data_IF_387615686504
#
_entry.id   IF_387615686504
#
_cell.length_a   1.000
_cell.length_b   1.000
_cell.length_c   1.000
_cell.angle_alpha   90.00
_cell.angle_beta   90.00
_cell.angle_gamma   90.00
#
_symmetry.space_group_name_H-M   'P 1'
#
loop_
_entity.id
_entity.type
_entity.pdbx_description
1 polymer ?
#
# COMPACT_ATOMS: atom_id res chain seq x y z
N UNK A 1 0.39 -14.48 -4.37
CA UNK A 1 1.38 -13.05 -4.01
C UNK A 1 1.35 -11.77 -4.62
N UNK A 2 2.13 -11.86 -5.96
CA UNK A 2 1.97 -10.78 -7.23
C UNK A 2 0.82 -10.29 -7.23
N UNK A 3 -0.32 -10.73 -7.55
CA UNK A 3 -1.71 -10.01 -7.80
C UNK A 3 -2.14 -9.39 -6.76
N UNK A 4 -2.19 -9.95 -5.27
CA UNK A 4 -2.59 -9.43 -3.85
C UNK A 4 -2.13 -8.03 -3.84
N UNK A 5 -0.32 -8.09 -4.26
CA UNK A 5 0.29 -6.82 -3.76
C UNK A 5 -0.71 -5.41 -4.56
N UNK A 6 -0.48 -5.88 -6.03
CA UNK A 6 -0.80 -4.85 -6.52
C UNK A 6 -1.92 -4.44 -6.49
N UNK A 7 -3.37 -5.23 -5.98
CA UNK A 7 -4.53 -4.49 -5.02
C UNK A 7 -4.40 -4.09 -4.28
N UNK A 8 -3.78 -4.44 -3.36
CA UNK A 8 -3.01 -4.14 -1.80
C UNK A 8 -2.66 -2.28 -2.18
N UNK A 9 -1.54 -2.37 -2.69
CA UNK A 9 -0.83 -1.25 -3.62
C UNK A 9 -2.01 0.06 -3.76
N UNK A 10 -3.33 -0.71 -4.83
CA UNK A 10 -4.22 0.13 -5.60
C UNK A 10 -5.07 0.93 -4.39
N UNK A 11 -5.09 -0.43 -3.29
CA UNK A 11 -5.98 -0.09 -2.37
C UNK A 11 -5.84 0.77 -1.62
N UNK A 12 -4.13 0.94 -1.20
CA UNK A 12 -3.74 1.64 -0.33
C UNK A 12 -3.41 2.96 -0.72
N UNK A 13 -3.56 3.23 -2.20
CA UNK A 13 -3.10 4.96 -2.81
C UNK A 13 -4.91 5.00 -2.91
N UNK A 14 -5.60 4.74 -2.77
CA UNK A 14 -6.95 4.66 -2.78
C UNK A 14 -7.57 5.04 -1.16
N UNK A 15 -6.79 4.08 -0.12
CA UNK A 15 -7.47 4.79 1.39
C UNK A 15 -6.56 5.98 2.16
N UNK A 16 -5.49 6.04 1.30
CA UNK A 16 -4.62 8.18 1.82
C UNK A 16 -5.59 8.99 0.95
N UNK A 17 -6.67 9.03 0.27
CA UNK A 17 -7.07 9.62 0.09
C UNK A 17 -6.59 11.21 -0.53
N UNK A 18 -5.47 10.87 -1.11
CA UNK A 18 -4.70 11.62 -1.72
C UNK A 18 -5.15 11.68 -3.35
N UNK A 19 -4.67 12.94 -3.99
CA UNK A 19 -4.28 12.68 -5.58
C UNK A 19 -3.76 11.10 -5.89
N UNK A 20 -4.24 10.75 -6.65
CA UNK A 20 -5.05 10.71 -7.66
C UNK A 20 -6.44 10.72 -7.06
N UNK A 21 -7.15 9.84 -6.37
CA UNK A 21 -8.12 9.40 -5.24
C UNK A 21 -8.43 10.53 -4.25
N UNK A 22 -8.19 11.88 -4.42
CA UNK A 22 -8.58 13.12 -3.90
C UNK A 22 -10.14 13.03 -3.51
N UNK A 23 -10.78 12.49 -2.73
CA UNK A 23 -12.41 12.21 -3.09
C UNK A 23 -12.72 13.74 -2.05
N UNK A 24 -12.17 13.55 -1.09
CA UNK A 24 -12.97 14.60 0.30
C UNK A 24 -12.44 15.95 0.16
N UNK A 25 -11.01 16.19 -1.00
CA UNK A 25 -10.89 17.71 -1.44
C UNK A 25 -11.44 17.86 -2.63
N UNK A 26 -12.16 16.86 -3.33
CA UNK A 26 -12.42 16.67 -4.98
C UNK A 26 -13.95 17.22 -4.31
N UNK A 27 -14.79 16.77 -3.63
CA UNK A 27 -16.21 17.60 -3.35
C UNK A 27 -16.05 18.98 -3.02
N UNK A 28 -15.05 19.46 -2.46
CA UNK A 28 -14.66 20.75 -2.80
C UNK A 28 -15.54 22.02 -3.74
N UNK A 29 -16.68 21.64 -4.51
CA UNK A 29 -17.68 21.97 -5.47
C UNK A 29 -18.55 22.54 -4.62
N UNK A 30 -18.71 22.15 -3.37
CA UNK A 30 -19.26 22.53 -2.14
C UNK A 30 -18.60 22.35 -0.23
N UNK A 31 -17.58 22.85 -0.67
CA UNK A 31 -17.15 23.58 0.75
C UNK A 31 -16.06 22.27 1.41
N UNK A 32 -14.72 22.64 1.13
CA UNK A 32 -14.04 21.90 1.75
C UNK A 32 -14.35 21.33 3.45
N UNK A 33 -14.86 21.04 3.77
CA UNK A 33 -15.47 20.96 5.56
C UNK A 33 -14.50 21.10 6.58
N UNK A 34 -13.49 19.98 6.71
CA UNK A 34 -12.53 20.41 7.15
C UNK A 34 -11.09 21.14 7.22
N UNK A 35 -10.98 21.63 6.42
CA UNK A 35 -10.55 23.18 6.31
C UNK A 35 -11.02 24.21 6.70
N UNK A 36 -12.29 24.48 6.52
CA UNK A 36 -12.97 25.45 7.15
C UNK A 36 -13.61 25.53 8.17
N UNK A 37 -14.31 24.12 8.68
CA UNK A 37 -14.81 24.12 9.93
C UNK A 37 -13.60 23.81 11.62
N UNK A 38 -12.56 23.43 11.15
CA UNK A 38 -11.66 23.07 12.22
C UNK A 38 -10.65 24.38 12.16
N UNK A 39 -10.05 25.10 13.32
CA UNK A 39 -8.85 25.82 13.52
C UNK A 39 -7.82 25.56 14.64
N UNK A 40 -6.69 25.98 14.02
CA UNK A 40 -5.55 25.63 15.39
C UNK A 40 -4.85 24.14 15.14
N UNK A 41 -5.40 22.98 16.73
CA UNK A 41 -4.69 22.55 16.77
C UNK A 41 -5.15 20.71 16.00
N UNK A 42 -6.95 21.04 16.31
CA UNK A 42 -7.50 20.18 15.75
C UNK A 42 -7.27 19.92 14.09
N UNK A 43 -7.22 20.73 13.42
CA UNK A 43 -6.70 21.18 11.72
C UNK A 43 -5.36 20.47 11.71
N UNK A 44 -4.41 20.56 12.68
CA UNK A 44 -2.98 19.85 12.65
C UNK A 44 -3.24 18.39 12.67
N UNK A 45 -4.29 18.03 13.34
CA UNK A 45 -4.13 16.36 13.88
C UNK A 45 -5.22 15.72 13.01
N UNK A 46 -5.65 16.64 11.91
CA UNK A 46 -6.17 15.88 10.86
C UNK A 46 -4.75 15.48 9.69
N UNK A 47 -4.23 16.65 9.48
CA UNK A 47 -3.05 16.41 8.51
C UNK A 47 -2.07 15.24 8.92
N UNK A 48 -1.97 15.26 10.52
CA UNK A 48 -1.19 14.60 11.08
C UNK A 48 -1.53 12.52 10.83
N UNK A 49 -2.62 12.65 10.71
CA UNK A 49 -3.55 11.57 10.98
C UNK A 49 -2.98 11.14 9.40
N UNK A 50 -3.39 12.07 8.37
CA UNK A 50 -3.54 11.25 7.17
C UNK A 50 -1.79 11.14 6.61
N UNK A 51 -0.86 12.17 7.77
CA UNK A 51 0.20 11.31 7.47
C UNK A 51 0.95 10.39 7.70
N UNK A 52 0.29 10.07 8.69
CA UNK A 52 0.25 8.89 9.75
C UNK A 52 -0.68 7.60 8.88
N UNK A 53 -1.37 7.55 8.44
CA UNK A 53 -2.14 6.42 7.55
C UNK A 53 -1.09 6.33 6.18
N UNK A 54 -0.08 7.33 5.72
CA UNK A 54 0.37 7.01 4.49
C UNK A 54 1.86 6.20 5.29
N UNK A 55 2.49 6.48 6.00
CA UNK A 55 3.32 5.94 6.49
C UNK A 55 2.95 4.29 7.08
N UNK A 56 1.67 4.26 7.43
CA UNK A 56 0.94 3.05 8.06
C UNK A 56 0.78 2.17 6.65
N UNK A 57 0.48 2.44 5.78
CA UNK A 57 -0.13 1.37 5.01
C UNK A 57 1.79 1.09 3.97
N UNK A 58 2.57 2.06 3.51
CA UNK A 58 3.90 2.26 3.55
C UNK A 58 4.42 0.81 4.47
N UNK A 59 4.17 1.05 5.64
CA UNK A 59 5.25 -0.06 6.59
C UNK A 59 4.06 -1.25 6.43
N UNK A 60 2.92 -1.60 6.16
CA UNK A 60 2.39 -2.91 5.97
C UNK A 60 2.34 -3.60 4.84
N UNK A 61 2.88 -2.76 3.66
CA UNK A 61 3.04 -3.03 2.01
C UNK A 61 4.68 -3.76 1.86
N UNK A 62 5.54 -2.87 2.82
CA UNK A 62 6.71 -3.43 3.03
C UNK A 62 7.05 -4.87 3.57
N UNK A 63 5.99 -4.85 4.74
CA UNK A 63 5.87 -6.16 6.13
C UNK A 63 5.32 -7.45 5.35
N UNK A 64 4.14 -7.47 4.45
CA UNK A 64 3.51 -8.18 3.96
C UNK A 64 3.57 -8.66 2.68
N UNK A 65 4.99 -8.01 1.65
CA UNK A 65 5.12 -8.29 0.33
C UNK A 65 6.26 -8.37 0.15
N UNK A 66 7.26 -7.72 0.87
CA UNK A 66 8.58 -7.08 0.34
C UNK A 66 9.51 -7.91 1.46
N UNK A 67 8.70 -8.98 2.52
CA UNK A 67 9.73 -9.34 3.36
C UNK A 67 10.05 -8.82 4.51
N UNK A 68 9.57 -7.37 4.67
CA UNK A 68 9.30 -6.62 6.05
C UNK A 68 11.17 -6.34 6.40
N UNK A 69 11.08 -7.06 7.91
CA UNK A 69 12.89 -6.71 8.39
C UNK A 69 14.08 -7.36 7.63
N UNK A 70 13.64 -8.46 6.85
CA UNK A 70 14.86 -9.70 6.66
C UNK A 70 15.42 -8.74 5.59
N UNK A 71 16.36 -9.00 5.08
CA UNK A 71 17.55 -8.56 3.37
C UNK A 71 17.26 -8.66 2.58
N UNK A 72 16.60 -7.70 1.73
CA UNK A 72 16.25 -8.39 0.42
C UNK A 72 17.77 -9.03 -0.70
N UNK A 73 18.62 -9.22 0.44
CA UNK A 73 19.85 -9.95 -0.36
C UNK A 73 20.40 -11.37 0.63
N UNK A 74 19.24 -11.79 1.43
CA UNK A 74 19.56 -12.97 2.08
C UNK A 74 19.59 -14.56 1.19
N UNK A 75 20.42 -15.22 1.39
CA UNK A 75 20.70 -15.75 0.24
C UNK A 75 22.18 -15.92 -1.23
N UNK A 76 22.18 -14.20 -1.12
CA UNK A 76 23.11 -14.03 -2.21
C UNK A 76 24.36 -14.28 -1.73
N UNK A 77 25.04 -13.63 -2.90
CA UNK A 77 27.08 -13.34 -2.34
C UNK A 77 27.28 -12.75 -1.44
N UNK A 78 26.18 -11.34 -1.38
CA UNK A 78 26.13 -9.95 -0.65
C UNK A 78 25.82 -10.34 0.73
N UNK A 79 25.30 -11.00 1.44
CA UNK A 79 24.47 -11.79 2.37
C UNK A 79 25.73 -11.25 3.63
N UNK A 80 26.65 -11.73 3.05
CA UNK A 80 28.17 -11.45 4.59
C UNK A 80 28.57 -10.12 4.47
N UNK A 81 28.45 -9.55 3.63
CA UNK A 81 28.54 -7.62 3.52
C UNK A 81 27.58 -7.02 4.01
N UNK A 82 26.71 -7.58 4.41
CA UNK A 82 25.26 -6.53 4.82
C UNK A 82 24.85 -6.92 5.91
N UNK A 83 25.22 -8.59 6.81
CA UNK A 83 24.59 -9.32 7.66
C UNK A 83 24.70 -7.55 9.14
N UNK A 84 25.52 -7.21 8.90
CA UNK A 84 25.79 -6.04 10.30
C UNK A 84 24.89 -4.79 10.10
N UNK A 85 23.98 -4.77 9.13
CA UNK A 85 23.09 -4.04 9.25
C UNK A 85 21.78 -4.36 10.00
N UNK A 86 21.18 -3.46 10.71
CA UNK A 86 19.98 -3.94 11.17
C UNK A 86 18.94 -4.06 10.25
N UNK A 87 18.21 -5.11 10.55
CA UNK A 87 16.79 -5.17 9.93
C UNK A 87 15.66 -4.09 9.80
N UNK A 88 16.06 -3.39 11.35
CA UNK A 88 15.06 -1.75 10.90
C UNK A 88 15.29 -0.99 9.48
N UNK A 89 16.70 -0.91 9.40
CA UNK A 89 17.09 -0.14 8.60
C UNK A 89 16.77 -0.59 7.17
N UNK A 90 16.45 -1.78 6.85
CA UNK A 90 16.12 -2.22 5.82
C UNK A 90 14.26 -2.17 5.70
N UNK A 91 13.74 -2.16 6.91
CA UNK A 91 12.17 -2.32 6.67
C UNK A 91 12.26 -0.33 6.62
N UNK A 92 12.83 0.38 7.22
CA UNK A 92 12.94 1.77 6.87
C UNK A 92 13.44 2.25 5.41
N UNK A 93 14.00 1.50 4.88
CA UNK A 93 14.09 2.01 3.74
C UNK A 93 13.45 1.55 2.51
N UNK A 94 12.72 0.41 3.03
CA UNK A 94 11.55 0.22 2.22
C UNK A 94 10.47 0.60 2.60
N UNK A 95 10.01 1.13 3.32
CA UNK A 95 9.28 2.20 3.39
C UNK A 95 9.50 3.67 3.22
N UNK A 96 10.58 3.92 2.83
CA UNK A 96 10.71 5.04 2.41
C UNK A 96 10.35 5.07 0.74
N UNK A 97 11.40 3.84 0.39
CA UNK A 97 10.85 4.03 -1.08
C UNK A 97 8.91 3.74 -1.39
N UNK A 98 8.61 3.16 -0.68
CA UNK A 98 6.87 2.97 -0.65
C UNK A 98 6.24 4.43 -0.89
N UNK A 99 7.03 5.26 0.41
CA UNK A 99 6.69 6.88 0.02
C UNK A 99 6.93 7.62 -0.74
N UNK A 100 8.06 7.32 -1.12
CA UNK A 100 8.58 8.00 -2.53
C UNK A 100 7.39 7.67 -3.38
N UNK A 101 7.18 6.39 -3.84
CA UNK A 101 6.36 5.84 -5.21
C UNK A 101 5.15 6.36 -4.43
N UNK A 102 4.46 6.67 -3.97
CA UNK A 102 3.17 7.39 -3.38
C UNK A 102 3.76 9.04 -3.82
N UNK A 103 4.85 9.58 -3.12
CA UNK A 103 4.88 10.85 -3.92
C UNK A 103 4.83 11.16 -5.17
N UNK A 104 5.73 9.43 -5.83
CA UNK A 104 5.69 10.02 -7.27
C UNK A 104 4.28 10.31 -8.63
N UNK A 105 3.25 8.78 -7.71
CA UNK A 105 2.26 8.94 -8.01
C UNK A 105 1.20 10.23 -7.84
N UNK A 106 1.56 10.55 -6.68
CA UNK A 106 0.55 11.96 -6.98
C UNK A 106 1.20 13.35 -7.89
N UNK A 107 2.40 12.75 -8.19
CA UNK A 107 2.77 13.58 -8.91
C UNK A 107 2.50 13.60 -10.38
N UNK A 108 2.14 12.61 -11.02
CA UNK A 108 1.98 11.93 -12.55
C UNK A 108 1.13 11.56 -12.52
N UNK A 109 -0.38 11.50 -12.27
CA UNK A 109 -1.31 10.77 -12.44
C UNK A 109 -2.71 11.77 -11.80
N UNK A 110 -3.44 12.30 -13.39
CA UNK A 110 -4.42 12.73 -13.23
C UNK A 110 -5.69 12.88 -11.88
N UNK A 111 -6.24 13.79 -11.37
CA UNK A 111 -7.53 13.09 -10.45
C UNK A 111 -8.54 12.13 -11.53
N UNK A 112 -8.49 11.21 -10.36
CA UNK A 112 -9.92 9.72 -10.80
C UNK A 112 -11.20 10.20 -10.10
N UNK A 113 -12.31 10.19 -10.83
CA UNK A 113 -13.41 10.20 -10.81
C UNK A 113 -14.25 9.41 -9.66
N UNK A 114 -14.89 9.87 -8.78
CA UNK A 114 -15.26 8.42 -7.85
C UNK A 114 -15.80 7.59 -8.48
N UNK A 115 -16.83 7.56 -9.72
CA UNK A 115 -17.74 6.30 -9.89
C UNK A 115 -16.67 5.34 -10.79
N UNK A 116 -15.89 5.71 -11.49
CA UNK A 116 -14.68 5.14 -11.77
C UNK A 116 -13.78 4.41 -11.12
N UNK A 117 -13.55 4.53 -9.86
CA UNK A 117 -13.00 4.40 -8.58
C UNK A 117 -13.57 3.38 -8.09
N UNK A 118 -14.93 3.17 -7.37
CA UNK A 118 -15.99 2.60 -7.16
C UNK A 118 -16.13 1.44 -8.30
N UNK A 119 -16.19 1.67 -9.37
CA UNK A 119 -16.06 0.65 -10.10
C UNK A 119 -15.20 -0.26 -10.51
N UNK A 120 -13.48 0.22 -10.72
CA UNK A 120 -12.33 -0.35 -10.59
C UNK A 120 -12.77 -1.51 -9.06
N UNK A 121 -13.05 -0.79 -7.80
CA UNK A 121 -12.69 -1.88 -6.50
C UNK A 121 -14.18 -3.03 -7.03
N UNK A 122 -15.18 -2.45 -6.76
CA UNK A 122 -16.43 -3.66 -7.35
C UNK A 122 -16.08 -4.61 -8.64
N UNK A 123 -16.03 -3.99 -9.81
CA UNK A 123 -16.24 -4.97 -10.94
C UNK A 123 -14.43 -5.61 -11.21
N UNK A 124 -13.72 -5.00 -10.55
CA UNK A 124 -12.37 -5.56 -10.92
C UNK A 124 -11.58 -6.39 -10.00
N UNK A 125 -11.44 -5.43 -8.67
CA UNK A 125 -10.85 -5.91 -7.52
C UNK A 125 -11.63 -7.19 -7.20
N UNK A 126 -12.60 -6.98 -6.31
CA UNK A 126 -13.15 -7.91 -5.68
C UNK A 126 -13.34 -9.71 -5.98
N UNK A 127 -13.67 -9.63 -7.82
CA UNK A 127 -13.56 -10.97 -8.30
C UNK A 127 -11.96 -11.26 -8.01
N UNK A 128 -11.47 -10.45 -8.55
CA UNK A 128 -9.79 -10.99 -8.96
C UNK A 128 -8.94 -11.58 -7.24
N UNK A 129 -9.65 -11.00 -6.44
CA UNK A 129 -8.98 -11.18 -4.88
C UNK A 129 -9.45 -12.60 -5.00
N UNK A 130 -11.25 -12.44 -4.74
CA UNK A 130 -11.92 -13.86 -5.02
C UNK A 130 -11.32 -14.80 -5.82
N UNK A 131 -10.87 -15.14 -7.09
CA UNK A 131 -10.48 -15.80 -7.55
C UNK A 131 -8.96 -16.22 -7.38
N UNK A 132 -8.36 -14.99 -6.97
CA UNK A 132 -6.87 -15.89 -6.42
C UNK A 132 -6.46 -16.40 -4.98
N UNK A 133 -7.52 -16.03 -4.32
CA UNK A 133 -7.69 -16.91 -2.95
C UNK A 133 -7.97 -18.32 -3.34
N UNK A 134 -9.29 -19.01 -4.08
CA UNK A 134 -9.44 -20.12 -4.47
C UNK A 134 -8.55 -21.00 -5.32
N UNK A 135 -7.18 -20.03 -6.39
CA UNK A 135 -6.34 -20.33 -6.94
C UNK A 135 -5.33 -20.73 -5.82
N UNK A 136 -4.84 -19.93 -4.47
CA UNK A 136 -4.11 -20.64 -3.48
C UNK A 136 -4.43 -21.73 -2.77
N UNK A 137 -5.88 -20.91 -2.64
CA UNK A 137 -6.29 -22.73 -1.69
C UNK A 137 -6.36 -23.98 -2.57
N UNK A 138 -6.62 -24.08 -3.74
CA UNK A 138 -6.51 -25.03 -4.31
C UNK A 138 -4.92 -25.49 -4.72
N UNK A 139 -4.10 -24.77 -4.88
CA UNK A 139 -2.58 -25.31 -4.94
C UNK A 139 -2.02 -25.37 -3.94
N UNK A 140 -2.85 -25.19 -3.02
CA UNK A 140 -2.23 -25.20 -1.15
C UNK A 140 -2.94 -26.78 -1.66
N UNK A 141 -3.96 -27.26 -1.48
CA UNK A 141 -4.24 -28.65 -1.58
C UNK A 141 -3.67 -29.42 -2.09
N UNK A 142 -3.53 -29.51 -3.78
CA UNK A 142 -2.28 -30.34 -4.40
C UNK A 142 -0.97 -30.28 -3.97
N UNK A 143 -0.51 -29.26 -2.91
CA UNK A 143 0.74 -29.30 -2.48
C UNK A 143 1.70 -28.93 -3.31
N UNK A 144 1.76 -28.37 -4.64
CA UNK A 144 2.51 -27.68 -5.59
C UNK A 144 3.60 -26.50 -4.57
N UNK A 145 4.85 -27.04 -4.96
CA UNK A 145 5.65 -25.54 -4.65
C UNK A 145 5.92 -24.92 -6.03
N UNK A 146 5.79 -23.34 -5.36
CA UNK A 146 6.29 -22.83 -4.27
C UNK A 146 5.57 -22.63 -3.38
N UNK A 147 3.62 -23.06 -3.04
CA UNK A 147 3.01 -22.59 -2.09
C UNK A 147 3.13 -23.37 -0.85
N UNK A 148 3.80 -24.55 -0.67
CA UNK A 148 3.84 -25.31 0.19
C UNK A 148 5.36 -25.45 0.50
N UNK A 149 5.97 -25.08 2.06
CA UNK A 149 7.16 -25.19 2.18
C UNK A 149 7.14 -26.77 3.25
N UNK A 150 7.61 -27.75 2.47
CA UNK A 150 7.85 -29.01 3.43
C UNK A 150 8.96 -28.57 4.82
N UNK A 151 7.94 -28.50 5.58
CA UNK A 151 8.77 -28.26 7.13
C UNK A 151 9.62 -29.83 7.32
#
# INVERSE_FOLDING_TARGET
>A
MFPLFLIYFISGVAETNRAPFDVSEGESEIVAGFHVEYSGMAFAMFFLAEYMNLILISILASIMFFGGWLSPLEGTFLDSYFAWIPGFIWLSIKTIFFIFVFLWLRATLPRYRYDQIMRLGWKIFLPITLIWIFFEGIMIYYSVEPWFVKS
#
